data_IF_285549819309
#
_entry.id   IF_285549819309
#
_cell.length_a   1.000
_cell.length_b   1.000
_cell.length_c   1.000
_cell.angle_alpha   90.00
_cell.angle_beta   90.00
_cell.angle_gamma   90.00
#
_symmetry.space_group_name_H-M   'P 1'
#
loop_
_entity.id
_entity.type
_entity.pdbx_description
1 polymer ?
#
# COMPACT_ATOMS: atom_id res chain seq x y z
N UNK A 1 8.80 10.18 -27.91
CA UNK A 1 9.13 8.58 -27.29
C UNK A 1 9.78 8.61 -26.34
N UNK A 2 9.14 9.01 -25.23
CA UNK A 2 9.80 9.17 -23.55
C UNK A 2 9.32 7.74 -22.80
N UNK A 3 9.76 6.70 -22.90
CA UNK A 3 9.82 5.74 -21.90
C UNK A 3 9.91 6.66 -20.40
N UNK A 4 9.06 6.71 -19.62
CA UNK A 4 8.63 7.51 -18.02
C UNK A 4 9.18 6.10 -17.36
N UNK A 5 10.42 5.77 -17.16
CA UNK A 5 10.86 4.70 -16.25
C UNK A 5 10.17 5.08 -15.04
N UNK A 6 9.31 4.17 -14.35
CA UNK A 6 8.82 3.50 -13.28
C UNK A 6 9.90 4.73 -11.77
N UNK A 7 9.13 5.84 -12.29
CA UNK A 7 9.73 6.98 -11.04
C UNK A 7 10.30 5.84 -10.13
N UNK A 8 11.88 5.45 -9.66
CA UNK A 8 12.50 4.70 -8.94
C UNK A 8 12.65 5.38 -7.63
N UNK A 9 11.67 4.99 -6.50
CA UNK A 9 11.73 5.32 -5.33
C UNK A 9 12.49 4.97 -4.72
N UNK A 10 13.98 5.90 -5.05
CA UNK A 10 14.93 6.40 -4.35
C UNK A 10 14.83 6.71 -2.65
N UNK A 11 15.14 6.04 -1.72
CA UNK A 11 15.02 6.41 -0.52
C UNK A 11 16.23 6.39 -0.10
N UNK A 12 16.88 7.36 -0.29
CA UNK A 12 18.17 8.17 0.06
C UNK A 12 18.27 8.59 1.87
N UNK A 13 19.16 7.92 2.44
CA UNK A 13 19.38 7.40 4.12
C UNK A 13 18.96 5.93 4.64
N UNK A 14 19.23 4.60 4.50
CA UNK A 14 19.05 3.63 4.95
C UNK A 14 18.14 2.76 4.38
N UNK A 15 17.94 1.73 4.29
CA UNK A 15 17.34 0.83 3.11
C UNK A 15 16.07 0.93 3.88
N UNK A 16 15.10 1.03 3.41
CA UNK A 16 13.85 1.43 3.39
C UNK A 16 12.78 0.13 3.06
N UNK A 17 12.20 -0.55 3.65
CA UNK A 17 11.10 -1.81 3.16
C UNK A 17 9.61 -1.21 3.25
N UNK A 18 8.84 -1.02 2.22
CA UNK A 18 7.41 -1.34 2.58
C UNK A 18 6.98 -3.10 2.65
N UNK A 19 7.17 -3.06 3.99
CA UNK A 19 6.02 -4.35 4.18
C UNK A 19 4.29 -3.72 3.66
N UNK A 20 4.25 -3.85 2.60
CA UNK A 20 2.91 -3.91 2.57
C UNK A 20 1.78 -5.08 3.07
N UNK A 21 1.87 -5.24 4.49
CA UNK A 21 1.13 -6.03 4.51
C UNK A 21 -0.08 -4.88 5.04
N UNK A 22 -1.35 -5.08 4.28
CA UNK A 22 -2.71 -4.35 4.61
C UNK A 22 -3.08 -3.64 3.44
N UNK A 23 -4.30 -4.06 2.66
CA UNK A 23 -5.40 -3.99 1.80
C UNK A 23 -5.10 -2.58 1.20
N UNK A 24 -4.35 -2.70 -0.21
CA UNK A 24 -5.12 -2.17 -1.48
C UNK A 24 -6.49 -2.93 -1.16
N UNK A 25 -7.56 -1.44 -1.25
CA UNK A 25 -9.03 -2.38 -0.63
C UNK A 25 -9.97 -2.91 -1.94
N UNK A 26 -10.49 -3.78 -2.38
CA UNK A 26 -11.59 -4.38 -2.67
C UNK A 26 -12.68 -4.28 -2.49
N UNK A 27 -13.86 -3.92 -2.76
CA UNK A 27 -15.34 -3.70 -2.41
C UNK A 27 -16.22 -3.99 -1.35
N UNK A 28 -15.87 -5.18 -0.87
CA UNK A 28 -16.50 -6.16 0.02
C UNK A 28 -15.65 -5.97 1.03
N UNK A 29 -14.54 -5.64 0.74
CA UNK A 29 -13.59 -5.46 2.13
C UNK A 29 -14.12 -3.81 2.96
N UNK A 30 -14.25 -2.73 2.25
CA UNK A 30 -14.56 -1.91 2.41
C UNK A 30 -16.11 -1.64 3.13
N UNK A 31 -16.76 -1.95 2.20
CA UNK A 31 -18.48 -2.36 2.96
C UNK A 31 -18.38 -2.71 4.53
N UNK A 32 -17.87 -4.32 4.51
CA UNK A 32 -17.99 -5.06 5.28
C UNK A 32 -17.33 -4.50 6.77
N UNK A 33 -15.99 -4.25 6.42
CA UNK A 33 -15.33 -3.59 7.90
C UNK A 33 -15.07 -2.16 7.77
N UNK A 34 -16.04 -1.04 7.67
CA UNK A 34 -15.37 0.18 7.65
C UNK A 34 -14.76 0.67 8.66
N UNK A 35 -15.34 0.01 9.49
CA UNK A 35 -14.22 0.64 11.29
C UNK A 35 -12.71 -0.03 11.59
N UNK A 36 -12.37 -0.82 10.46
CA UNK A 36 -11.20 -1.57 10.08
C UNK A 36 -9.64 -0.41 9.28
N UNK A 37 -10.99 0.09 8.21
CA UNK A 37 -10.40 1.57 7.41
C UNK A 37 -9.79 2.47 8.57
N UNK A 38 -10.98 2.81 9.26
CA UNK A 38 -10.69 3.99 10.44
C UNK A 38 -9.31 3.44 11.10
N UNK A 39 -9.28 2.21 11.19
CA UNK A 39 -8.29 1.95 12.56
C UNK A 39 -6.81 1.53 11.80
N UNK A 40 -6.81 1.50 10.72
CA UNK A 40 -5.83 1.23 9.97
C UNK A 40 -5.05 2.69 9.67
N UNK A 41 -5.58 4.02 9.34
CA UNK A 41 -5.72 5.42 9.28
C UNK A 41 -5.21 5.55 10.94
N UNK A 42 -5.78 5.33 12.08
CA UNK A 42 -5.10 5.74 13.54
C UNK A 42 -4.63 5.28 13.44
N UNK A 43 -3.63 3.82 13.15
CA UNK A 43 -2.27 2.85 13.29
C UNK A 43 -0.95 4.10 13.02
N UNK A 44 -1.17 4.56 11.50
CA UNK A 44 -0.20 5.23 10.87
C UNK A 44 -0.50 4.45 9.76
N UNK A 45 -0.91 3.56 9.34
CA UNK A 45 -0.80 2.75 7.68
C UNK A 45 -1.62 3.51 6.83
N UNK A 46 -1.48 3.55 5.72
CA UNK A 46 -2.24 4.08 4.60
C UNK A 46 -2.70 3.76 3.68
N UNK A 47 -3.81 4.00 3.34
CA UNK A 47 -5.12 3.28 2.26
C UNK A 47 -4.32 3.73 0.73
N UNK A 48 -4.93 2.78 0.09
CA UNK A 48 -4.29 2.88 -1.12
C UNK A 48 -5.56 1.92 -2.20
N UNK A 49 -6.36 2.27 -3.58
CA UNK A 49 -6.84 1.80 -4.04
C UNK A 49 -6.52 0.42 -4.58
N UNK A 50 -7.65 -0.89 -4.79
CA UNK A 50 -7.30 -1.67 -5.75
C UNK A 50 -8.07 -2.06 -6.53
N UNK A 51 -8.91 -1.07 -7.04
CA UNK A 51 -10.15 -1.29 -8.07
C UNK A 51 -11.00 -2.11 -6.95
N UNK A 52 -12.44 -2.19 -7.85
CA UNK A 52 -13.65 -2.45 -7.37
C UNK A 52 -13.90 -4.42 -7.24
N UNK A 53 -13.34 -4.93 -8.38
CA UNK A 53 -13.80 -6.33 -8.41
C UNK A 53 -12.08 -6.78 -9.03
N UNK A 54 -11.04 -6.47 -8.71
CA UNK A 54 -10.11 -7.26 -8.96
C UNK A 54 -9.87 -7.88 -10.28
N UNK A 55 -9.84 -7.25 -11.25
CA UNK A 55 -9.92 -7.62 -13.00
C UNK A 55 -8.70 -7.18 -13.32
N UNK A 56 -8.26 -8.14 -14.50
CA UNK A 56 -7.02 -7.34 -15.29
C UNK A 56 -7.04 -6.19 -16.05
N UNK A 57 -6.75 -5.21 -15.72
CA UNK A 57 -6.93 -4.07 -15.64
C UNK A 57 -6.82 -3.22 -17.54
N UNK A 58 -5.60 -4.35 -18.23
CA UNK A 58 -5.44 -4.31 -19.27
C UNK A 58 -6.55 -4.93 -20.59
N UNK A 59 -7.53 -5.40 -19.67
CA UNK A 59 -8.64 -6.51 -20.68
C UNK A 59 -9.97 -5.28 -20.86
N UNK A 60 -9.67 -4.21 -19.68
CA UNK A 60 -10.86 -3.11 -19.62
C UNK A 60 -11.15 -2.16 -20.46
N UNK A 61 -12.41 -1.57 -20.81
CA UNK A 61 -12.64 -0.70 -21.47
C UNK A 61 -12.01 0.65 -20.85
N UNK A 62 -12.03 2.11 -21.25
CA UNK A 62 -12.21 2.50 -19.88
C UNK A 62 -12.57 3.09 -19.31
N UNK A 63 -14.41 3.08 -19.61
CA UNK A 63 -15.14 3.35 -18.94
C UNK A 63 -15.28 2.35 -17.46
N UNK A 64 -15.13 0.80 -17.93
CA UNK A 64 -14.66 0.07 -16.70
C UNK A 64 -13.26 0.04 -16.08
N UNK A 65 -12.56 1.02 -16.17
CA UNK A 65 -11.29 0.67 -15.76
C UNK A 65 -11.63 2.13 -14.83
N UNK A 66 -12.42 3.22 -15.20
CA UNK A 66 -12.30 4.38 -14.59
C UNK A 66 -13.28 3.89 -13.27
N UNK A 67 -14.75 2.87 -13.47
CA UNK A 67 -15.82 2.33 -13.38
C UNK A 67 -14.84 1.64 -11.56
N UNK A 68 -14.02 1.07 -12.40
CA UNK A 68 -13.09 -0.21 -10.79
C UNK A 68 -12.61 1.36 -10.00
N UNK A 69 -11.74 2.17 -10.87
CA UNK A 69 -10.73 3.19 -9.72
C UNK A 69 -11.76 3.98 -8.81
N UNK A 70 -12.31 4.16 -9.79
CA UNK A 70 -13.74 5.84 -8.93
C UNK A 70 -14.94 5.14 -7.80
N UNK A 71 -15.78 4.28 -7.87
CA UNK A 71 -16.19 3.03 -7.17
C UNK A 71 -15.48 2.82 -5.84
N UNK A 72 -14.26 2.57 -5.99
CA UNK A 72 -13.20 2.56 -4.33
C UNK A 72 -12.90 3.15 -4.20
N UNK A 73 -12.30 4.58 -4.86
CA UNK A 73 -11.98 5.81 -4.24
C UNK A 73 -12.96 6.35 -3.52
N UNK A 74 -14.09 6.15 -4.35
CA UNK A 74 -15.88 6.95 -3.14
C UNK A 74 -16.13 6.32 -2.51
N UNK A 75 -15.73 4.77 -2.02
CA UNK A 75 -16.14 4.21 -0.83
C UNK A 75 -15.01 4.58 0.38
N UNK A 76 -14.03 4.56 0.27
CA UNK A 76 -12.59 4.58 0.96
C UNK A 76 -12.69 6.32 1.30
N UNK A 77 -13.36 7.17 0.56
CA UNK A 77 -14.04 8.47 0.92
C UNK A 77 -14.69 8.63 1.97
N UNK A 78 -16.17 7.88 1.44
CA UNK A 78 -17.44 8.01 2.09
C UNK A 78 -17.58 7.29 4.03
N UNK A 79 -16.30 6.16 3.96
CA UNK A 79 -15.77 5.56 5.19
C UNK A 79 -14.84 6.65 6.11
N UNK A 80 -13.97 6.85 5.62
CA UNK A 80 -13.07 7.55 6.24
C UNK A 80 -12.55 9.20 6.19
N UNK A 81 -13.29 9.55 5.30
CA UNK A 81 -13.49 11.02 4.77
C UNK A 81 -12.21 11.53 4.22
N UNK A 82 -11.24 10.69 3.73
CA UNK A 82 -10.03 10.66 2.77
C UNK A 82 -9.96 9.71 1.74
N UNK A 83 -9.80 10.86 0.56
CA UNK A 83 -9.61 9.99 -0.60
C UNK A 83 -8.09 9.71 -1.12
N UNK A 84 -8.24 8.24 -1.32
CA UNK A 84 -6.75 8.26 -1.58
C UNK A 84 -5.92 8.46 -3.41
N UNK A 85 -4.75 8.78 -3.29
CA UNK A 85 -4.20 9.25 -4.23
C UNK A 85 -2.73 8.27 -5.16
N UNK A 86 -3.09 6.82 -4.21
CA UNK A 86 -2.04 5.63 -4.95
C UNK A 86 -3.31 4.74 -5.47
N UNK A 87 -3.12 4.11 -5.77
CA UNK A 87 -3.43 2.85 -6.29
C UNK A 87 -2.50 0.97 -6.67
N UNK A 88 -2.88 0.00 -7.03
CA UNK A 88 -2.00 -0.80 -6.67
C UNK A 88 -3.40 -1.53 -7.53
N UNK A 89 -2.74 -1.61 -8.84
CA UNK A 89 -2.82 -2.93 -10.30
C UNK A 89 -3.47 -4.30 -9.57
N UNK A 90 -4.31 -5.11 -9.47
CA UNK A 90 -4.38 -6.50 -9.71
C UNK A 90 -3.48 -7.07 -10.55
N UNK A 91 -3.08 -7.95 -9.92
CA UNK A 91 -1.80 -9.35 -10.82
C UNK A 91 -0.65 -8.32 -11.29
N UNK A 92 -0.47 -7.30 -11.15
CA UNK A 92 0.71 -5.84 -11.91
C UNK A 92 0.38 -5.56 -13.08
N UNK A 93 -0.60 -5.70 -13.54
CA UNK A 93 -1.35 -5.52 -14.92
C UNK A 93 -1.07 -4.13 -15.17
N UNK A 94 -0.82 -3.35 -15.90
CA UNK A 94 -0.60 -2.37 -16.52
C UNK A 94 0.02 -1.53 -17.44
N UNK A 95 -0.35 -1.30 -18.37
CA UNK A 95 -0.03 -0.81 -19.85
C UNK A 95 -0.12 0.89 -19.48
N UNK A 96 0.31 1.74 -20.86
CA UNK A 96 0.50 3.14 -20.55
C UNK A 96 -0.98 4.01 -20.66
N UNK A 97 -2.24 2.99 -21.44
CA UNK A 97 -2.93 3.56 -21.22
C UNK A 97 -3.92 3.24 -19.60
N UNK A 98 -3.58 2.77 -18.84
CA UNK A 98 -4.07 2.58 -17.33
C UNK A 98 -3.16 3.88 -16.85
N UNK A 99 -1.92 3.83 -17.20
CA UNK A 99 -1.18 4.53 -16.32
C UNK A 99 -1.65 6.14 -16.77
N UNK A 100 -2.03 6.21 -18.01
CA UNK A 100 -2.67 7.48 -18.32
C UNK A 100 -3.87 7.92 -17.45
N UNK A 101 -5.14 6.98 -17.37
CA UNK A 101 -6.23 6.82 -16.55
C UNK A 101 -5.74 7.00 -15.08
N UNK A 102 -5.04 6.33 -14.29
CA UNK A 102 -4.59 6.63 -13.72
C UNK A 102 -3.95 7.91 -13.08
N UNK A 103 -3.29 8.60 -13.90
CA UNK A 103 -3.13 10.22 -13.52
C UNK A 103 -3.81 11.56 -13.81
N UNK A 104 -5.00 11.05 -14.79
CA UNK A 104 -6.00 11.58 -14.83
C UNK A 104 -6.89 11.52 -13.60
N UNK A 105 -7.24 10.85 -12.77
CA UNK A 105 -7.86 10.25 -11.54
C UNK A 105 -6.99 10.27 -10.41
N UNK A 106 -6.28 11.11 -10.56
CA UNK A 106 -5.07 11.91 -9.27
C UNK A 106 -4.59 10.45 -8.48
N UNK A 107 -4.39 9.49 -9.10
CA UNK A 107 -3.93 8.21 -9.10
C UNK A 107 -2.52 7.73 -9.47
N UNK A 108 -1.86 7.41 -8.19
CA UNK A 108 -0.41 6.79 -8.41
C UNK A 108 -0.40 5.42 -8.26
N UNK A 109 0.21 4.86 -9.84
CA UNK A 109 0.46 2.89 -9.40
C UNK A 109 1.11 3.04 -8.64
N UNK A 110 1.47 2.09 -7.96
CA UNK A 110 2.13 0.93 -6.61
C UNK A 110 2.69 -0.66 -6.95
N UNK A 111 3.54 -0.51 -7.89
CA UNK A 111 4.05 -1.83 -7.91
C UNK A 111 5.49 -2.27 -7.31
N UNK A 112 5.34 -3.43 -6.89
CA UNK A 112 6.60 -4.17 -5.91
C UNK A 112 7.51 -4.38 -6.45
N UNK A 113 8.58 -4.46 -6.04
CA UNK A 113 9.87 -3.81 -6.82
C UNK A 113 10.81 -5.16 -7.62
N UNK A 114 11.40 -4.97 -8.96
CA UNK A 114 11.70 -6.24 -9.30
C UNK A 114 12.95 -5.65 -9.69
N UNK A 115 13.97 -6.66 -9.43
CA UNK A 115 15.40 -6.31 -9.43
C UNK A 115 16.41 -7.36 -9.82
N UNK A 116 17.16 -7.19 -11.07
CA UNK A 116 17.86 -7.94 -10.82
C UNK A 116 18.97 -8.75 -9.86
N UNK A 117 18.70 -10.21 -9.38
CA UNK A 117 19.75 -10.60 -8.61
C UNK A 117 20.42 -11.76 -8.70
N UNK A 118 21.71 -11.77 -8.46
CA UNK A 118 22.63 -13.06 -9.28
C UNK A 118 22.31 -12.70 -10.34
N UNK A 119 22.34 -11.92 -11.59
CA UNK A 119 22.37 -12.11 -12.53
C UNK A 119 20.57 -12.70 -13.33
N UNK A 120 19.81 -12.72 -12.64
CA UNK A 120 18.42 -12.80 -13.00
C UNK A 120 17.42 -11.73 -12.36
N UNK A 121 16.06 -11.70 -13.17
CA UNK A 121 15.20 -11.32 -12.39
C UNK A 121 14.30 -11.54 -11.57
N UNK A 122 14.51 -10.66 -10.53
CA UNK A 122 13.67 -10.97 -9.13
C UNK A 122 12.63 -10.30 -8.41
N UNK A 123 11.08 -10.69 -8.80
CA UNK A 123 10.21 -10.28 -8.52
C UNK A 123 10.07 -10.01 -6.55
N UNK A 124 10.15 -9.03 -5.93
CA UNK A 124 9.76 -9.33 -4.77
C UNK A 124 8.36 -9.58 -3.66
N UNK A 125 7.59 -10.48 -4.75
CA UNK A 125 6.70 -10.87 -4.15
C UNK A 125 6.48 -12.69 -3.48
N UNK A 126 6.36 -12.30 -1.72
CA UNK A 126 6.25 -13.54 -1.01
C UNK A 126 5.49 -14.25 -1.51
N UNK A 127 4.57 -14.56 -2.61
CA UNK A 127 3.55 -15.48 -2.99
C UNK A 127 2.73 -16.08 -1.68
N UNK A 128 2.89 -15.68 -0.61
CA UNK A 128 1.89 -15.67 0.17
C UNK A 128 0.24 -16.23 0.18
N UNK A 129 -0.63 -15.61 -0.90
CA UNK A 129 -1.66 -16.16 -1.58
C UNK A 129 -1.34 -17.33 -1.79
N UNK A 130 -0.88 -18.14 -2.08
CA UNK A 130 -0.64 -19.41 -2.79
C UNK A 130 -0.66 -20.19 -1.57
N UNK A 131 -0.58 -20.04 -0.42
CA UNK A 131 -0.88 -21.10 1.23
C UNK A 131 -1.75 -21.37 0.96
N UNK A 132 -2.82 -20.81 0.77
CA UNK A 132 -4.38 -21.25 1.17
C UNK A 132 -4.97 -21.92 0.15
N UNK A 133 -4.43 -21.62 -1.36
CA UNK A 133 -4.19 -22.88 -2.31
C UNK A 133 -3.49 -23.97 -1.84
N UNK A 134 -2.73 -24.22 -1.53
CA UNK A 134 -1.90 -25.07 -1.07
C UNK A 134 -0.61 -25.50 -2.10
N UNK A 135 -0.87 -24.42 -2.46
CA UNK A 135 0.40 -24.53 -3.98
C UNK A 135 1.98 -23.93 -3.57
N UNK A 136 2.27 -23.26 -2.49
CA UNK A 136 3.06 -22.78 -1.66
C UNK A 136 2.88 -22.83 -0.15
N UNK A 137 3.98 -24.04 0.55
CA UNK A 137 3.80 -23.97 1.45
C UNK A 137 4.24 -22.43 2.93
N UNK A 138 3.90 -22.33 3.87
CA UNK A 138 4.25 -20.97 4.96
C UNK A 138 5.34 -21.24 4.44
N UNK A 139 6.41 -22.13 5.25
CA UNK A 139 8.23 -22.09 4.84
C UNK A 139 8.73 -22.01 3.79
N UNK A 140 7.91 -22.06 2.75
CA UNK A 140 8.48 -21.77 0.79
C UNK A 140 7.68 -20.38 1.36
N UNK A 141 7.18 -19.43 1.26
CA UNK A 141 7.12 -18.13 1.47
C UNK A 141 7.68 -17.52 2.24
N UNK A 142 8.17 -17.65 3.43
CA UNK A 142 9.47 -17.65 4.13
C UNK A 142 10.49 -17.45 3.43
N UNK A 143 10.77 -18.71 3.37
CA UNK A 143 12.28 -18.72 2.21
C UNK A 143 12.24 -17.45 1.06
N UNK A 144 10.95 -17.17 0.79
CA UNK A 144 10.86 -16.33 -0.71
C UNK A 144 11.16 -14.70 0.34
N UNK A 145 10.69 -14.68 1.12
CA UNK A 145 10.66 -13.66 1.97
C UNK A 145 12.43 -13.20 2.82
N UNK A 146 13.22 -14.62 3.16
CA UNK A 146 14.54 -14.56 3.32
C UNK A 146 15.75 -13.96 2.02
N UNK A 147 15.09 -14.52 0.99
CA UNK A 147 15.46 -14.12 -0.60
C UNK A 147 15.87 -12.73 -0.46
N UNK A 148 14.44 -12.08 -0.81
CA UNK A 148 14.22 -11.07 -0.60
C UNK A 148 14.98 -9.84 0.43
N UNK A 149 15.43 -10.65 1.48
CA UNK A 149 15.98 -9.66 2.30
C UNK A 149 17.37 -9.67 1.96
N UNK A 150 17.99 -10.79 1.63
CA UNK A 150 19.08 -11.28 1.41
C UNK A 150 19.34 -10.94 0.12
N UNK A 151 18.78 -10.66 -1.04
CA UNK A 151 18.91 -9.33 -2.21
C UNK A 151 18.94 -7.74 -2.04
N UNK A 152 18.54 -7.26 -1.24
CA UNK A 152 18.52 -6.17 -0.47
C UNK A 152 19.93 -5.22 -0.69
N UNK A 153 21.13 -6.25 -0.60
CA UNK A 153 22.44 -6.21 -0.10
C UNK A 153 22.55 -5.42 -1.31
N UNK A 154 22.04 -5.72 -2.64
CA UNK A 154 22.51 -5.70 -3.91
C UNK A 154 21.82 -4.55 -4.09
N UNK A 155 20.43 -3.63 -3.77
CA UNK A 155 19.48 -2.53 -4.05
C UNK A 155 20.16 -1.34 -2.91
N UNK A 156 20.38 -0.09 -4.09
CA UNK A 156 20.97 0.63 -3.26
C UNK A 156 19.82 1.88 -2.87
N UNK A 157 18.58 1.62 -2.86
CA UNK A 157 17.32 2.27 -2.66
C UNK A 157 16.43 1.34 -2.10
N UNK A 158 15.47 1.91 -1.32
CA UNK A 158 14.41 1.15 -0.43
C UNK A 158 13.51 0.68 -1.84
N UNK A 159 12.88 -0.34 -0.98
CA UNK A 159 12.02 -1.40 -1.92
C UNK A 159 10.85 -1.83 -1.59
N UNK A 160 9.90 -2.07 -2.62
CA UNK A 160 8.47 -2.99 -1.63
C UNK A 160 8.53 -4.50 -1.73
N UNK A 161 7.78 -4.81 -0.86
CA UNK A 161 7.59 -6.15 -0.94
C UNK A 161 6.16 -6.28 -0.87
N UNK A 162 5.58 -7.46 -2.03
CA UNK A 162 4.27 -8.00 -1.91
C UNK A 162 3.87 -9.24 -1.26
N UNK A 163 2.70 -8.32 -0.20
CA UNK A 163 1.97 -9.13 0.41
C UNK A 163 0.55 -9.11 0.75
N UNK A 164 -0.33 -10.14 1.32
CA UNK A 164 -1.58 -10.48 1.38
C UNK A 164 -2.21 -10.85 2.65
N UNK A 165 -3.19 -9.44 3.48
CA UNK A 165 -3.69 -10.20 4.86
C UNK A 165 -5.22 -10.88 4.42
N UNK A 166 -5.77 -10.98 3.14
CA UNK A 166 -6.72 -11.78 3.02
C UNK A 166 -7.08 -13.05 3.38
N UNK A 167 -5.86 -13.67 4.08
CA UNK A 167 -5.79 -15.01 4.39
C UNK A 167 -5.18 -15.17 5.93
N UNK A 168 -5.08 -15.91 6.82
CA UNK A 168 -5.35 -15.94 7.83
C UNK A 168 -3.20 -16.37 7.89
N UNK A 169 -2.91 -17.29 7.42
CA UNK A 169 -2.12 -18.43 7.14
C UNK A 169 -0.61 -16.92 6.75
N UNK A 170 -1.06 -16.33 5.99
CA UNK A 170 -0.46 -15.23 5.57
C UNK A 170 -0.31 -13.73 6.28
N UNK A 171 -1.37 -13.73 7.05
CA UNK A 171 -1.28 -13.26 8.34
C UNK A 171 -0.28 -13.27 9.48
N UNK A 172 -0.43 -14.58 10.08
CA UNK A 172 0.33 -15.35 11.15
C UNK A 172 2.02 -15.32 10.53
N UNK A 173 1.99 -15.40 9.27
CA UNK A 173 3.42 -15.50 8.52
C UNK A 173 4.21 -14.05 8.63
N UNK A 174 3.72 -13.33 8.49
CA UNK A 174 4.07 -12.10 8.59
C UNK A 174 4.41 -11.33 10.03
N UNK A 175 3.36 -11.46 10.72
CA UNK A 175 3.30 -10.80 12.13
C UNK A 175 4.69 -11.84 13.15
N UNK A 176 4.35 -13.57 12.63
CA UNK A 176 5.89 -14.37 13.23
C UNK A 176 7.06 -14.07 12.37
N UNK A 177 7.21 -13.76 11.59
CA UNK A 177 8.27 -14.01 10.97
C UNK A 177 8.61 -12.59 9.90
N UNK A 178 7.51 -12.03 9.21
CA UNK A 178 8.21 -10.62 7.92
C UNK A 178 8.60 -9.85 8.75
N UNK A 179 7.54 -9.19 9.72
CA UNK A 179 7.81 -7.58 10.62
C UNK A 179 8.92 -8.12 11.17
N UNK A 180 9.51 -9.04 12.06
CA UNK A 180 10.35 -9.20 12.91
C UNK A 180 12.04 -9.32 12.68
N UNK A 181 11.67 -10.31 11.08
CA UNK A 181 13.17 -10.60 10.64
C UNK A 181 13.76 -9.14 9.72
N UNK A 182 12.62 -8.24 8.98
CA UNK A 182 12.67 -7.04 8.48
C UNK A 182 13.35 -5.79 9.66
N UNK A 183 12.65 -5.97 11.12
CA UNK A 183 13.06 -4.78 11.73
C UNK A 183 14.44 -5.27 12.52
N UNK A 184 14.91 -6.96 12.79
CA UNK A 184 16.13 -7.25 13.27
C UNK A 184 17.23 -7.39 12.60
N UNK A 185 16.77 -7.08 11.53
CA UNK A 185 18.20 -7.66 10.60
C UNK A 185 19.15 -6.27 10.90
N UNK A 186 20.25 -6.76 10.21
CA UNK A 186 21.41 -6.07 9.88
C UNK A 186 22.18 -6.02 8.80
N UNK A 187 22.25 -4.50 8.51
CA UNK A 187 21.38 -3.68 8.54
C UNK A 187 19.97 -3.31 8.57
N UNK A 188 19.67 -2.04 9.19
CA UNK A 188 18.04 -2.32 10.07
C UNK A 188 17.66 -2.00 9.08
N UNK A 189 16.33 -2.55 8.41
CA UNK A 189 15.50 -2.10 7.41
C UNK A 189 14.18 -1.70 7.92
N UNK A 190 13.78 -0.40 7.68
CA UNK A 190 12.77 0.88 8.36
C UNK A 190 11.21 0.24 7.46
N UNK A 191 10.55 0.16 8.19
CA UNK A 191 8.91 -0.39 7.45
C UNK A 191 8.18 1.24 7.22
N UNK A 192 8.19 1.28 6.07
CA UNK A 192 7.43 2.65 5.74
C UNK A 192 6.12 2.40 5.13
N UNK A 193 5.52 3.64 5.10
CA UNK A 193 4.36 3.81 4.38
C UNK A 193 4.50 4.05 2.99
N UNK A 194 3.95 4.68 1.76
CA UNK A 194 4.20 4.34 0.57
C UNK A 194 4.66 5.85 0.60
N UNK A 195 3.83 6.72 1.25
CA UNK A 195 4.08 8.40 0.96
C UNK A 195 5.56 8.63 1.97
N UNK A 196 5.79 8.24 2.26
CA UNK A 196 6.87 7.90 3.33
C UNK A 196 8.16 7.53 2.27
N UNK A 197 8.27 6.53 1.69
CA UNK A 197 9.48 6.05 0.98
C UNK A 197 8.79 6.99 -0.69
N UNK A 198 8.06 7.71 -0.95
CA UNK A 198 8.11 8.21 -1.71
C UNK A 198 9.41 10.00 -0.99
N UNK A 199 9.30 9.99 -0.30
CA UNK A 199 9.87 11.48 0.68
C UNK A 199 9.02 12.29 0.23
N UNK A 200 7.73 12.15 0.80
CA UNK A 200 6.53 13.05 1.04
C UNK A 200 6.33 12.91 2.09
N UNK A 201 5.57 14.58 2.40
CA UNK A 201 4.50 14.77 3.48
C UNK A 201 3.88 13.78 3.33
N UNK A 202 3.49 13.56 4.92
CA UNK A 202 2.66 13.04 5.37
C UNK A 202 1.14 13.19 4.75
N UNK A 203 1.34 14.81 4.77
CA UNK A 203 -0.22 15.48 4.52
C UNK A 203 -0.57 14.88 2.81
N UNK A 204 0.69 14.75 2.03
CA UNK A 204 0.47 14.35 0.83
C UNK A 204 -0.02 13.27 0.30
N UNK A 205 -0.52 12.06 1.63
CA UNK A 205 -1.20 11.18 1.14
C UNK A 205 -2.03 10.81 0.82
N UNK A 206 -3.08 11.71 0.74
CA UNK A 206 -4.56 11.99 0.64
C UNK A 206 -4.91 13.07 -0.11
N UNK A 207 -5.96 13.33 -1.47
CA UNK A 207 -6.06 14.55 -1.74
C UNK A 207 -6.47 15.99 -0.78
N UNK A 208 -7.11 15.49 0.30
CA UNK A 208 -8.02 16.55 0.90
C UNK A 208 -7.06 17.41 2.33
N UNK A 209 -5.67 16.61 2.42
CA UNK A 209 -4.92 16.88 2.93
C UNK A 209 -3.45 17.48 2.68
N UNK A 210 -3.51 17.76 1.27
CA UNK A 210 -2.46 17.84 0.47
C UNK A 210 -2.28 19.11 0.23
N UNK A 211 -1.25 19.94 0.88
CA UNK A 211 -0.91 21.49 0.56
C UNK A 211 -0.65 22.21 -0.73
N UNK A 212 -0.75 20.82 -1.35
CA UNK A 212 -0.52 21.67 -3.20
C UNK A 212 -2.37 21.48 -3.96
N UNK A 213 -2.73 22.15 -2.98
CA UNK A 213 -4.21 22.87 -3.84
C UNK A 213 -3.71 23.50 -4.77
N UNK A 214 -3.71 22.40 -6.80
CA UNK A 214 -4.32 23.22 -7.19
C UNK A 214 -5.63 23.70 -7.56
N UNK A 215 -5.99 25.00 -7.50
CA UNK A 215 -7.38 25.45 -6.80
C UNK A 215 -8.59 24.63 -7.25
N UNK A 216 -9.47 24.70 -6.48
CA UNK A 216 -10.76 23.84 -6.64
C UNK A 216 -11.20 24.67 -7.31
N UNK A 217 -12.50 23.96 -8.35
CA UNK A 217 -13.89 25.07 -8.84
C UNK A 217 -14.50 25.46 -7.81
N UNK A 218 -14.58 26.84 -7.35
CA UNK A 218 -15.50 27.52 -6.06
C UNK A 218 -16.83 27.19 -6.22
N UNK A 219 -17.01 26.73 -5.48
CA UNK A 219 -18.51 26.95 -3.84
C UNK A 219 -18.33 26.84 -2.55
N UNK A 220 -18.31 27.59 -2.13
CA UNK A 220 -18.84 27.45 -0.47
C UNK A 220 -18.04 27.37 0.40
N UNK A 221 -18.30 28.41 1.12
CA UNK A 221 -17.42 28.19 2.62
C UNK A 221 -17.62 27.99 4.06
N UNK A 222 -17.36 27.43 4.72
CA UNK A 222 -17.05 27.45 5.78
C UNK A 222 -15.62 26.71 6.95
N UNK A 223 -14.85 27.41 7.53
CA UNK A 223 -13.81 26.47 8.19
C UNK A 223 -14.18 26.89 9.52
N UNK A 224 -13.85 25.53 10.90
CA UNK A 224 -13.52 26.27 12.01
C UNK A 224 -13.30 24.62 13.26
N UNK A 225 -12.95 23.44 12.68
CA UNK A 225 -12.67 22.37 13.33
C UNK A 225 -11.55 21.89 13.47
N UNK A 226 -10.48 22.22 12.84
CA UNK A 226 -9.16 21.54 12.71
C UNK A 226 -8.10 22.08 13.44
N UNK A 227 -8.90 22.69 14.80
CA UNK A 227 -7.70 22.76 15.97
C UNK A 227 -7.78 21.92 17.14
N UNK A 228 -8.42 20.69 17.52
CA UNK A 228 -8.44 19.65 18.61
C UNK A 228 -8.20 19.02 18.40
N UNK A 229 -7.57 18.35 17.49
CA UNK A 229 -7.29 16.61 16.89
C UNK A 229 -5.65 16.69 17.60
N UNK A 230 -4.56 17.80 18.01
CA UNK A 230 -3.00 17.36 17.59
C UNK A 230 -2.64 17.40 19.29
N UNK A 231 -3.47 16.61 20.79
CA UNK A 231 -2.97 16.30 21.57
C UNK A 231 -3.50 15.21 22.18
N UNK A 232 -4.10 14.33 21.60
CA UNK A 232 -4.71 13.01 22.21
C UNK A 232 -3.77 11.60 21.32
N UNK A 233 -2.69 12.43 20.31
CA UNK A 233 -2.33 11.02 19.91
C UNK A 233 -0.81 10.55 20.46
N UNK A 234 -0.20 10.94 21.24
CA UNK A 234 0.90 10.41 22.24
C UNK A 234 1.01 9.65 23.17
N UNK A 235 0.29 9.00 23.16
CA UNK A 235 -0.01 7.82 24.76
C UNK A 235 -0.97 6.55 24.40
N UNK A 236 -1.63 6.42 22.98
CA UNK A 236 -1.99 4.94 22.80
C UNK A 236 -1.27 4.08 21.66
N UNK A 237 0.07 4.67 21.79
CA UNK A 237 0.09 3.26 20.80
C UNK A 237 0.96 2.50 21.12
N UNK A 238 1.05 1.94 22.33
CA UNK A 238 1.87 0.64 23.73
C UNK A 238 0.51 -0.01 24.21
N UNK A 239 -0.92 0.42 23.71
CA UNK A 239 -2.18 -0.89 24.37
C UNK A 239 -2.84 -1.62 23.77
N UNK A 240 -2.96 -1.22 22.07
CA UNK A 240 -3.66 -1.58 21.41
C UNK A 240 -3.09 -3.12 20.13
N UNK A 241 -2.16 -3.25 20.99
CA UNK A 241 -1.46 -4.55 20.38
C UNK A 241 -2.43 -6.18 20.32
N UNK A 242 -3.55 -5.83 21.44
CA UNK A 242 -3.90 -6.94 22.20
C UNK A 242 -5.44 -7.20 21.72
N UNK A 243 -6.21 -6.14 21.08
CA UNK A 243 -7.40 -6.37 21.05
C UNK A 243 -8.11 -6.55 19.80
N UNK A 244 -6.94 -6.95 19.11
CA UNK A 244 -7.37 -6.73 17.30
C UNK A 244 -7.69 -8.93 16.98
N UNK A 245 -7.47 -9.21 18.39
CA UNK A 245 -6.98 -11.13 18.34
C UNK A 245 -8.35 -11.37 18.62
N UNK A 246 -9.49 -10.68 18.85
CA UNK A 246 -10.79 -11.50 19.50
C UNK A 246 -11.65 -10.91 17.84
N UNK A 247 -11.52 -10.60 16.70
CA UNK A 247 -12.64 -10.80 16.12
C UNK A 247 -12.35 -11.70 14.52
N UNK A 248 -11.88 -12.47 14.29
CA UNK A 248 -11.37 -13.29 13.54
C UNK A 248 -11.90 -14.66 13.91
#
# INVERSE_FOLDING_TARGET
>A
MHIMKLEKISVVGGLAVVVLLKMTLLNVQTISRPDMLRAELVLGHQLSVHTWSHPYLTTLTNEELVAELGWTKKIIQEVTGLTPNTMRPPFGDIDNRVREICRQMDLTPIIWTAAEVGGKDFTFDTNDWKIAGGSVSTTKSKETFEKILNSAKDIDNGFIVLQHDLYQQSVELAVAYVLPDAVNRSPKLNLLSVIDCLQKPQTEAYIETSANKTKPYEVGTDQSSAKSIRHSISLAIIATLAISINLI
#
